data_IF_657873717555
#
_entry.id   IF_657873717555
#
_cell.length_a   1.000
_cell.length_b   1.000
_cell.length_c   1.000
_cell.angle_alpha   90.00
_cell.angle_beta   90.00
_cell.angle_gamma   90.00
#
_symmetry.space_group_name_H-M   'P 1'
#
loop_
_entity.id
_entity.type
_entity.pdbx_description
1 polymer ?
#
# COMPACT_ATOMS: atom_id res chain seq x y z
N UNK A 1 0.35 15.80 -3.85
CA UNK A 1 0.01 14.27 -3.92
C UNK A 1 1.09 13.67 -2.69
N UNK A 2 0.49 13.09 -2.73
CA UNK A 2 1.14 11.46 -1.32
C UNK A 2 1.47 10.37 -1.79
N UNK A 3 2.97 10.46 -1.77
CA UNK A 3 3.38 8.86 -2.18
C UNK A 3 3.89 8.25 -0.84
N UNK A 4 3.71 6.69 -0.73
CA UNK A 4 3.72 5.90 0.24
C UNK A 4 4.54 4.59 -0.46
N UNK A 5 5.77 4.23 0.39
CA UNK A 5 6.16 2.88 -0.16
C UNK A 5 5.37 1.87 1.90
N UNK A 6 4.71 1.16 1.46
CA UNK A 6 4.32 0.06 2.50
C UNK A 6 4.72 -1.47 2.01
N UNK A 7 5.52 -1.97 3.03
CA UNK A 7 5.36 -3.42 3.47
C UNK A 7 4.33 -3.80 3.79
N UNK A 8 3.70 -4.94 3.01
CA UNK A 8 2.46 -5.73 3.74
C UNK A 8 2.67 -6.89 3.88
N UNK A 9 2.81 -7.24 5.10
CA UNK A 9 2.85 -8.83 5.50
C UNK A 9 1.90 -9.88 5.47
N UNK A 10 1.66 -10.72 4.22
CA UNK A 10 0.78 -11.57 4.96
C UNK A 10 0.79 -12.97 4.87
N UNK A 11 -0.24 -13.93 5.41
CA UNK A 11 0.18 -15.42 5.22
C UNK A 11 0.68 -15.80 4.14
N UNK A 12 1.74 -16.50 3.78
CA UNK A 12 2.53 -16.72 2.54
C UNK A 12 1.66 -17.98 1.36
N UNK A 13 0.80 -18.52 2.33
CA UNK A 13 0.26 -19.40 1.62
C UNK A 13 -1.56 -19.00 0.98
N UNK A 14 -1.57 -17.21 1.50
CA UNK A 14 -2.43 -16.32 1.15
C UNK A 14 -2.16 -15.29 0.11
N UNK A 15 -0.71 -15.25 0.12
CA UNK A 15 -0.02 -13.93 -0.46
C UNK A 15 -0.27 -13.57 -2.03
N UNK A 16 -0.85 -14.38 -2.97
CA UNK A 16 -1.40 -14.36 -4.02
C UNK A 16 -3.05 -13.36 -4.04
N UNK A 17 -3.14 -14.04 -2.98
CA UNK A 17 -4.92 -13.70 -2.78
C UNK A 17 -5.02 -12.15 -2.66
N UNK A 18 -4.60 -11.74 -1.19
CA UNK A 18 -3.65 -10.50 -0.34
C UNK A 18 -3.39 -9.99 -1.92
N UNK A 19 -2.50 -10.17 -3.18
CA UNK A 19 -1.92 -8.98 -4.04
C UNK A 19 -3.02 -8.89 -4.83
N UNK A 20 -3.82 -9.91 -5.31
CA UNK A 20 -5.14 -9.51 -5.71
C UNK A 20 -6.19 -8.43 -5.73
N UNK A 21 -6.48 -8.57 -4.09
CA UNK A 21 -7.13 -7.93 -3.13
C UNK A 21 -6.80 -6.07 -3.38
N UNK A 22 -5.12 -6.05 -3.38
CA UNK A 22 -4.66 -5.33 -2.86
C UNK A 22 -4.51 -3.98 -4.08
N UNK A 23 -3.99 -4.69 -5.55
CA UNK A 23 -4.43 -4.45 -6.51
C UNK A 23 -5.55 -4.25 -7.03
N UNK A 24 -6.92 -4.34 -6.88
CA UNK A 24 -7.99 -4.23 -6.85
C UNK A 24 -8.30 -2.62 -5.97
N UNK A 25 -7.38 -2.34 -5.15
CA UNK A 25 -7.65 -0.86 -4.65
C UNK A 25 -7.15 0.37 -5.00
N UNK A 26 -8.07 1.34 -5.45
CA UNK A 26 -7.66 2.53 -6.11
C UNK A 26 -6.49 3.18 -5.71
N UNK A 27 -5.86 3.51 -6.48
CA UNK A 27 -4.44 4.16 -6.13
C UNK A 27 -2.81 3.29 -4.98
N UNK A 28 -3.44 2.37 -5.49
CA UNK A 28 -2.37 0.95 -4.71
C UNK A 28 -1.50 0.43 -5.70
N UNK A 29 -0.60 0.36 -5.58
CA UNK A 29 -0.10 -0.60 -6.86
C UNK A 29 0.92 -1.34 -6.35
N UNK A 30 1.27 -3.01 -6.59
CA UNK A 30 1.98 -3.65 -5.77
C UNK A 30 3.05 -3.72 -7.08
N UNK A 31 4.35 -3.96 -6.12
CA UNK A 31 5.88 -4.28 -7.09
C UNK A 31 6.23 -5.39 -7.19
N UNK A 32 6.24 -6.13 -5.84
CA UNK A 32 6.42 -7.51 -6.04
C UNK A 32 5.99 -8.15 -4.40
N UNK A 33 6.10 -9.71 -4.50
CA UNK A 33 5.82 -10.46 -3.70
C UNK A 33 6.34 -11.69 -3.26
N UNK A 34 6.94 -11.80 -2.26
CA UNK A 34 8.22 -13.24 -1.90
C UNK A 34 7.38 -14.72 -1.66
N UNK A 35 8.06 -15.46 -1.02
CA UNK A 35 7.76 -16.68 -0.77
C UNK A 35 7.42 -16.74 0.94
N UNK A 36 7.79 -15.19 1.61
CA UNK A 36 7.49 -15.50 2.59
C UNK A 36 6.24 -14.72 2.80
N UNK A 37 5.76 -14.31 2.20
CA UNK A 37 4.63 -13.37 2.10
C UNK A 37 4.59 -12.15 2.33
N UNK A 38 5.54 -11.37 2.40
CA UNK A 38 5.93 -10.01 1.99
C UNK A 38 5.95 -9.68 1.03
N UNK A 39 4.92 -8.26 0.70
CA UNK A 39 4.42 -7.72 -0.47
C UNK A 39 4.83 -6.20 -0.40
N UNK A 40 5.16 -5.87 -1.25
CA UNK A 40 5.84 -4.22 -1.55
C UNK A 40 4.76 -3.69 -2.05
N UNK A 41 4.43 -2.69 -1.35
CA UNK A 41 3.23 -1.94 -2.39
C UNK A 41 3.05 -0.22 -1.99
N UNK A 42 3.03 0.66 -3.09
CA UNK A 42 3.12 2.07 -3.41
C UNK A 42 1.54 2.58 -2.69
N UNK A 43 0.98 3.62 -2.39
CA UNK A 43 -0.24 4.39 -1.70
C UNK A 43 -0.12 5.42 -2.51
N UNK A 44 -0.74 5.70 -3.83
CA UNK A 44 -0.48 7.14 -4.40
C UNK A 44 -2.02 7.80 -4.13
N UNK A 45 -1.87 8.69 -3.17
CA UNK A 45 -3.21 9.35 -3.24
C UNK A 45 -3.24 10.78 -2.60
N UNK A 46 -4.34 11.71 -3.48
CA UNK A 46 -4.51 13.28 -3.34
C UNK A 46 -4.33 14.15 -1.75
N UNK A 47 -4.70 13.32 -0.82
CA UNK A 47 -4.22 13.85 0.58
C UNK A 47 -3.73 13.32 1.64
N UNK A 48 -3.39 13.42 2.84
CA UNK A 48 -3.21 12.76 3.86
C UNK A 48 -3.61 11.84 4.42
N UNK A 49 -5.34 12.35 4.23
CA UNK A 49 -6.11 11.45 4.91
C UNK A 49 -6.28 10.47 4.49
N UNK A 50 -6.89 10.60 3.03
CA UNK A 50 -7.27 9.26 2.56
C UNK A 50 -6.06 8.39 2.11
N UNK A 51 -4.73 8.69 2.22
CA UNK A 51 -3.43 7.95 2.46
C UNK A 51 -4.07 7.18 3.40
N UNK A 52 -3.94 7.42 4.54
CA UNK A 52 -3.95 7.10 5.85
C UNK A 52 -5.21 5.92 5.90
N UNK A 53 -6.52 6.55 5.73
CA UNK A 53 -7.96 5.67 5.49
C UNK A 53 -7.29 4.43 4.58
N UNK A 54 -6.63 4.57 3.06
CA UNK A 54 -6.08 3.90 2.58
C UNK A 54 -5.20 2.62 3.48
N UNK A 55 -4.36 3.01 3.66
CA UNK A 55 -2.74 2.41 4.96
C UNK A 55 -3.97 1.57 5.99
N UNK A 56 -5.24 2.44 6.14
CA UNK A 56 -6.09 1.33 7.34
C UNK A 56 -6.73 0.17 6.63
N UNK A 57 -7.36 0.57 5.62
CA UNK A 57 -7.61 -0.77 4.55
C UNK A 57 -6.82 -1.82 4.35
N UNK A 58 -5.10 -1.34 4.19
CA UNK A 58 -4.36 -2.34 3.62
C UNK A 58 -4.07 -3.51 5.55
N UNK A 59 -4.34 -2.45 6.27
CA UNK A 59 -4.04 -3.76 7.86
C UNK A 59 -5.63 -4.65 8.06
N UNK A 60 -6.58 -4.11 7.67
CA UNK A 60 -7.80 -5.02 7.59
C UNK A 60 -8.08 -6.10 6.62
N UNK A 61 -7.33 -5.90 5.64
CA UNK A 61 -7.64 -7.01 5.11
C UNK A 61 -7.12 -8.16 5.35
N UNK A 62 -8.02 -9.65 4.80
CA UNK A 62 -8.23 -10.72 4.89
C UNK A 62 -6.79 -11.64 5.19
N UNK A 63 -6.23 -11.97 5.73
CA UNK A 63 -4.99 -12.49 5.69
C UNK A 63 -3.74 -11.44 5.69
N UNK A 64 -3.91 -10.26 5.78
CA UNK A 64 -2.78 -9.73 6.30
C UNK A 64 -2.61 -9.81 7.76
N UNK A 65 -1.04 -9.77 7.65
CA UNK A 65 -1.06 -9.78 9.19
C UNK A 65 -0.53 -8.43 9.65
N UNK A 66 0.36 -7.70 9.16
CA UNK A 66 0.92 -6.34 9.53
C UNK A 66 1.07 -5.56 8.36
N UNK A 67 0.37 -4.79 7.71
CA UNK A 67 1.06 -3.59 7.23
C UNK A 67 1.92 -2.46 7.70
N UNK A 68 3.14 -1.92 7.36
CA UNK A 68 4.34 -0.92 7.87
C UNK A 68 4.60 -0.08 6.30
N UNK A 69 4.42 1.26 6.68
CA UNK A 69 4.86 2.28 6.08
C UNK A 69 6.45 2.59 6.14
N UNK A 70 6.98 1.93 5.20
CA UNK A 70 8.68 2.19 5.39
C UNK A 70 8.90 3.35 5.00
N UNK A 71 8.22 4.33 3.92
CA UNK A 71 8.34 5.71 3.12
C UNK A 71 7.06 6.42 3.27
N UNK A 72 7.40 7.89 3.40
CA UNK A 72 6.17 8.92 2.93
C UNK A 72 6.91 10.10 2.66
N UNK A 73 6.21 10.71 1.14
CA UNK A 73 6.80 11.44 0.33
C UNK A 73 5.70 12.32 0.07
N UNK A 74 5.62 14.11 -0.03
CA UNK A 74 4.66 14.41 -0.26
C UNK A 74 5.52 15.46 -1.67
N UNK A 75 4.63 15.80 -2.62
CA UNK A 75 4.66 16.45 -3.59
C UNK A 75 3.79 17.47 -3.41
N UNK A 76 4.12 18.97 -2.92
CA UNK A 76 3.14 19.61 -3.72
C UNK A 76 2.84 20.14 -4.87
N UNK A 77 1.56 20.17 -5.56
CA UNK A 77 1.64 20.57 -7.09
C UNK A 77 2.38 21.66 -7.14
N UNK A 78 3.43 21.37 -8.29
CA UNK A 78 4.38 22.62 -8.75
C UNK A 78 3.67 23.65 -9.16
N UNK A 79 3.65 24.82 -8.29
CA UNK A 79 3.08 25.84 -9.17
C UNK A 79 3.76 26.61 -10.19
N UNK A 80 3.21 25.83 -11.15
CA UNK A 80 3.65 26.45 -12.07
C UNK A 80 3.58 28.06 -12.72
N UNK A 81 4.23 28.88 -12.55
CA UNK A 81 4.82 30.06 -12.52
C UNK A 81 4.07 30.86 -14.22
#
# INVERSE_FOLDING_TARGET
>A
MHISGVIVHARPERAAQVHERLAAIDGVEVHSSDVEGKLIVTLEKEDEKTTVDAFGLLNELPDVLAATMVYHHFEPESDSI
#
